data_IF_792289437748
#
_entry.id   IF_792289437748
#
_cell.length_a   1.000
_cell.length_b   1.000
_cell.length_c   1.000
_cell.angle_alpha   90.00
_cell.angle_beta   90.00
_cell.angle_gamma   90.00
#
_symmetry.space_group_name_H-M   'P 1'
#
loop_
_entity.id
_entity.type
_entity.pdbx_description
1 polymer ?
#
# COMPACT_ATOMS: atom_id res chain seq x y z
N UNK A 1 1.18 42.76 51.75
CA UNK A 1 1.48 44.10 51.75
C UNK A 1 2.72 44.53 52.04
N UNK A 2 3.21 45.96 51.94
CA UNK A 2 4.46 46.40 52.21
C UNK A 2 5.54 46.84 51.22
N UNK A 3 5.13 47.85 50.60
CA UNK A 3 5.79 48.99 49.59
C UNK A 3 7.30 49.13 50.02
N UNK A 4 7.83 50.09 49.51
CA UNK A 4 8.81 50.77 49.61
C UNK A 4 10.27 50.67 50.13
N UNK A 5 11.36 51.05 49.40
CA UNK A 5 11.91 52.01 48.95
C UNK A 5 12.45 52.65 48.27
N UNK A 6 12.66 53.51 47.09
CA UNK A 6 13.61 53.91 46.19
C UNK A 6 14.72 55.09 46.89
N UNK A 7 15.67 54.89 47.16
CA UNK A 7 16.74 56.03 47.35
C UNK A 7 17.81 55.89 46.25
N UNK A 8 17.93 56.83 45.07
CA UNK A 8 18.94 57.27 44.18
C UNK A 8 20.16 57.85 45.20
N UNK A 9 21.06 57.30 44.43
CA UNK A 9 22.85 58.46 45.07
C UNK A 9 23.79 58.83 44.00
N UNK A 10 24.09 59.18 42.92
CA UNK A 10 25.18 59.72 42.30
C UNK A 10 25.73 58.63 41.43
N UNK A 11 26.12 58.89 39.98
CA UNK A 11 27.53 58.49 39.46
C UNK A 11 28.52 59.40 39.55
N UNK A 12 29.87 58.62 40.00
CA UNK A 12 30.74 59.00 39.47
C UNK A 12 31.55 58.27 38.28
N UNK A 13 31.78 58.77 36.98
CA UNK A 13 33.05 58.35 36.07
C UNK A 13 33.96 58.30 36.78
N UNK A 14 34.71 57.23 36.92
CA UNK A 14 35.84 56.86 37.42
C UNK A 14 35.86 55.79 35.90
N UNK A 15 37.58 55.78 35.67
CA UNK A 15 37.58 54.44 34.47
C UNK A 15 38.11 53.36 35.23
N UNK A 16 37.03 52.88 35.41
CA UNK A 16 37.10 50.97 35.66
C UNK A 16 38.34 50.81 34.80
N UNK A 17 39.60 50.46 35.24
CA UNK A 17 40.68 49.70 34.87
C UNK A 17 39.71 47.89 35.16
N UNK A 18 39.71 47.26 34.04
CA UNK A 18 39.32 46.02 34.28
C UNK A 18 39.80 45.28 35.13
N UNK A 19 39.08 44.64 36.24
CA UNK A 19 39.06 43.81 37.30
C UNK A 19 39.72 42.68 36.97
N UNK A 20 40.77 42.14 35.87
CA UNK A 20 40.90 40.76 35.35
C UNK A 20 41.14 40.03 36.79
N UNK A 21 39.74 38.94 36.71
CA UNK A 21 40.06 37.97 38.02
C UNK A 21 41.65 36.92 37.74
N UNK A 22 42.37 37.16 37.34
CA UNK A 22 43.52 36.44 36.64
C UNK A 22 44.47 36.11 38.08
N UNK A 23 44.72 35.01 38.52
CA UNK A 23 45.29 34.19 38.90
C UNK A 23 47.08 34.27 38.62
N UNK A 24 47.71 34.82 39.35
CA UNK A 24 48.64 35.47 38.85
C UNK A 24 49.69 33.86 38.43
N UNK A 25 50.43 34.00 38.07
CA UNK A 25 51.57 32.97 37.88
C UNK A 25 53.08 33.00 37.45
N UNK A 26 53.90 32.56 37.42
CA UNK A 26 55.08 32.52 37.30
C UNK A 26 55.51 31.54 36.17
N UNK A 27 55.05 29.97 36.18
CA UNK A 27 55.11 29.49 34.76
C UNK A 27 53.58 28.79 34.71
N UNK A 28 53.71 27.66 33.52
CA UNK A 28 52.31 27.55 32.94
C UNK A 28 51.29 27.06 34.09
N UNK A 29 52.37 25.74 34.88
CA UNK A 29 51.70 25.00 35.33
C UNK A 29 50.89 25.73 36.37
N UNK A 30 51.46 26.90 37.09
CA UNK A 30 50.65 27.73 38.21
C UNK A 30 48.88 28.11 37.55
N UNK A 31 48.78 27.60 36.34
CA UNK A 31 47.57 27.96 35.50
C UNK A 31 46.69 26.56 35.66
N UNK A 32 45.56 27.19 35.35
CA UNK A 32 44.22 26.34 35.21
C UNK A 32 44.41 25.76 33.56
N UNK A 33 43.58 24.40 33.34
CA UNK A 33 43.45 23.75 32.07
C UNK A 33 43.25 24.56 30.62
N UNK A 34 43.83 24.70 29.75
CA UNK A 34 43.51 26.04 28.75
C UNK A 34 44.09 27.45 28.97
N UNK A 35 44.88 27.60 30.34
CA UNK A 35 45.28 28.85 30.14
C UNK A 35 46.63 29.16 30.23
N UNK A 36 47.52 29.67 30.11
CA UNK A 36 48.91 29.89 29.81
C UNK A 36 49.36 31.26 30.90
N UNK A 37 50.71 30.81 31.43
CA UNK A 37 51.08 32.51 32.02
C UNK A 37 52.16 33.08 31.44
N UNK A 38 51.41 34.31 30.79
CA UNK A 38 51.88 35.22 30.35
C UNK A 38 51.69 36.68 31.18
N UNK A 39 53.77 36.68 31.48
CA UNK A 39 53.88 38.46 31.14
C UNK A 39 53.00 38.31 33.24
N UNK A 40 52.99 37.21 34.05
CA UNK A 40 52.76 37.04 35.58
C UNK A 40 50.95 36.80 35.15
N UNK A 41 50.35 36.59 34.56
CA UNK A 41 48.77 36.66 35.34
C UNK A 41 48.78 35.44 33.50
N UNK A 42 47.44 34.59 34.48
CA UNK A 42 46.98 32.92 33.66
C UNK A 42 46.32 33.65 32.57
N UNK A 43 46.22 33.65 31.26
CA UNK A 43 45.33 34.31 30.39
C UNK A 43 44.83 33.10 29.28
N UNK A 44 43.52 33.11 29.01
CA UNK A 44 43.77 32.04 27.81
C UNK A 44 44.94 32.08 26.93
N UNK A 45 45.10 30.26 26.27
CA UNK A 45 46.25 30.54 25.48
C UNK A 45 46.38 31.72 24.20
N UNK A 46 47.21 33.04 24.44
CA UNK A 46 47.76 33.84 23.63
C UNK A 46 48.56 32.50 22.54
N UNK A 47 48.36 33.53 20.73
CA UNK A 47 48.79 33.11 20.02
C UNK A 47 49.86 34.23 19.38
N UNK A 48 50.92 33.55 18.80
CA UNK A 48 51.20 34.86 17.40
C UNK A 48 50.47 35.22 16.28
N UNK A 49 50.24 36.47 15.97
CA UNK A 49 49.59 36.42 15.24
C UNK A 49 49.77 35.92 13.45
N UNK A 50 49.17 35.56 12.57
CA UNK A 50 48.96 34.40 11.90
C UNK A 50 49.67 32.85 12.16
N UNK A 51 49.98 32.84 13.27
CA UNK A 51 50.31 31.35 14.12
C UNK A 51 48.78 30.41 13.42
N UNK A 52 49.66 29.12 12.70
CA UNK A 52 48.65 28.54 12.60
C UNK A 52 48.50 27.14 13.64
N UNK A 53 47.45 26.33 13.71
CA UNK A 53 47.46 24.62 14.39
C UNK A 53 46.40 24.29 14.36
N UNK A 54 46.89 22.69 14.34
CA UNK A 54 45.62 21.75 14.04
C UNK A 54 44.79 22.00 15.36
N UNK A 55 43.41 21.70 15.09
CA UNK A 55 42.16 22.13 15.96
C UNK A 55 41.17 20.88 15.74
N UNK A 56 40.23 20.63 16.69
CA UNK A 56 39.08 20.12 16.52
C UNK A 56 38.28 19.84 17.56
N UNK A 57 36.97 20.44 17.67
CA UNK A 57 36.28 20.84 19.02
C UNK A 57 35.31 20.09 19.20
N UNK A 58 35.47 18.88 19.01
CA UNK A 58 34.69 17.21 19.38
C UNK A 58 35.80 16.77 20.18
N UNK A 59 35.39 15.39 20.57
CA UNK A 59 36.39 14.59 21.24
C UNK A 59 37.33 13.99 20.28
N UNK A 60 38.87 14.47 20.66
CA UNK A 60 40.36 14.14 20.04
C UNK A 60 39.95 12.61 19.74
N UNK A 61 39.68 11.34 20.70
CA UNK A 61 39.40 10.20 20.07
C UNK A 61 39.06 10.12 19.08
N UNK A 62 38.71 10.71 18.48
CA UNK A 62 37.58 10.52 16.99
C UNK A 62 38.90 10.97 15.88
N UNK A 63 39.55 11.68 16.15
CA UNK A 63 40.46 12.14 14.89
C UNK A 63 41.98 11.57 15.27
N UNK A 64 42.40 11.51 16.24
CA UNK A 64 44.02 11.18 16.53
C UNK A 64 43.75 9.38 17.56
N UNK A 65 44.69 8.44 17.26
CA UNK A 65 45.67 8.63 16.08
C UNK A 65 45.04 8.84 14.77
N UNK A 66 43.90 8.12 14.03
CA UNK A 66 43.58 7.95 12.85
C UNK A 66 41.58 8.78 13.29
N UNK A 67 41.81 9.36 12.23
CA UNK A 67 40.31 9.72 12.07
C UNK A 67 39.15 8.33 11.92
N UNK A 68 38.06 8.75 12.60
CA UNK A 68 37.05 7.38 12.51
C UNK A 68 36.07 8.52 11.32
N UNK A 69 35.80 7.66 10.72
CA UNK A 69 34.20 7.77 9.62
C UNK A 69 34.70 9.20 8.92
N UNK A 70 33.74 10.30 8.58
CA UNK A 70 33.93 11.69 8.09
C UNK A 70 34.71 12.69 8.94
N UNK A 71 34.94 12.12 10.14
CA UNK A 71 35.34 13.47 11.27
C UNK A 71 36.72 13.61 10.69
N UNK A 72 36.96 15.02 10.67
CA UNK A 72 38.26 15.50 10.66
C UNK A 72 38.52 16.64 11.23
N UNK A 73 40.35 16.63 11.90
CA UNK A 73 40.84 17.81 12.29
C UNK A 73 40.61 19.37 11.23
N UNK A 74 40.43 20.67 12.07
CA UNK A 74 40.35 21.70 11.22
C UNK A 74 42.18 22.61 11.20
N UNK A 75 41.85 23.32 10.75
CA UNK A 75 43.08 24.45 11.07
C UNK A 75 42.66 26.01 11.81
N UNK A 76 43.27 26.24 12.83
CA UNK A 76 42.88 27.30 13.36
C UNK A 76 44.02 28.33 13.81
N UNK A 77 43.71 29.52 13.19
CA UNK A 77 44.39 30.69 12.46
C UNK A 77 44.10 31.77 13.78
N UNK A 78 45.65 32.07 14.41
CA UNK A 78 45.59 33.39 15.55
C UNK A 78 45.76 34.91 14.97
N UNK A 79 44.29 35.26 15.12
CA UNK A 79 43.91 36.80 14.66
C UNK A 79 44.65 37.70 15.45
N UNK A 80 44.27 38.72 14.86
CA UNK A 80 45.27 40.50 15.12
C UNK A 80 45.43 40.37 16.77
N UNK A 81 43.88 40.13 17.30
CA UNK A 81 43.83 39.74 19.10
C UNK A 81 44.44 39.05 19.59
N UNK A 82 45.82 38.41 18.83
CA UNK A 82 46.27 37.47 19.61
C UNK A 82 45.63 35.84 19.99
N UNK A 83 44.17 35.55 19.63
CA UNK A 83 43.35 34.66 20.07
C UNK A 83 43.56 33.56 19.27
N UNK A 84 43.36 32.67 19.16
CA UNK A 84 43.18 31.11 18.25
C UNK A 84 41.63 31.74 17.42
N UNK A 85 41.08 31.77 16.37
CA UNK A 85 39.86 31.86 15.84
C UNK A 85 39.29 30.52 15.84
N UNK A 86 37.98 30.47 15.47
CA UNK A 86 36.94 29.17 15.71
C UNK A 86 38.17 27.84 14.17
N UNK A 87 37.84 26.78 14.23
CA UNK A 87 38.39 25.48 14.21
C UNK A 87 37.98 25.27 12.52
N UNK A 88 38.85 26.13 11.71
CA UNK A 88 38.55 25.82 10.04
C UNK A 88 38.67 24.82 9.34
N UNK A 89 37.43 24.24 8.58
CA UNK A 89 37.64 23.11 7.89
C UNK A 89 37.43 21.40 8.84
N UNK A 90 37.01 21.65 10.00
CA UNK A 90 36.73 20.38 10.54
C UNK A 90 35.43 19.87 10.35
N UNK A 91 35.46 18.45 10.67
CA UNK A 91 34.13 18.08 10.62
C UNK A 91 33.71 17.20 11.59
N UNK A 92 33.07 18.03 12.66
CA UNK A 92 32.19 16.81 13.51
C UNK A 92 31.16 16.00 13.25
N UNK A 93 31.16 15.22 14.41
CA UNK A 93 29.93 14.40 14.35
C UNK A 93 29.02 15.08 14.22
N UNK A 94 27.54 14.31 13.60
CA UNK A 94 25.96 14.65 13.28
C UNK A 94 25.17 13.50 13.39
N UNK A 95 24.29 13.58 13.15
CA UNK A 95 23.10 12.41 13.37
C UNK A 95 23.78 11.53 12.22
N UNK A 96 23.47 10.24 11.74
CA UNK A 96 23.77 9.51 11.13
C UNK A 96 22.48 9.85 9.92
N UNK A 97 22.75 9.31 8.80
CA UNK A 97 21.99 9.72 7.55
C UNK A 97 22.42 8.50 6.64
N UNK A 98 21.54 7.41 5.93
CA UNK A 98 21.50 6.46 5.20
C UNK A 98 22.12 7.41 3.87
N UNK A 99 23.91 7.61 4.18
CA UNK A 99 24.58 8.32 3.02
C UNK A 99 25.68 7.25 2.54
N UNK A 100 26.03 6.43 3.15
CA UNK A 100 27.40 5.38 3.41
C UNK A 100 28.37 6.72 4.09
N UNK A 101 28.01 7.07 4.68
CA UNK A 101 29.63 7.81 5.68
C UNK A 101 29.14 7.27 6.55
N UNK A 102 30.30 7.69 7.76
CA UNK A 102 30.01 7.49 9.40
C UNK A 102 29.69 9.14 9.74
N UNK A 103 28.49 9.40 9.78
CA UNK A 103 28.54 10.79 9.99
C UNK A 103 28.80 10.99 11.59
N UNK A 104 28.72 10.30 12.26
CA UNK A 104 28.61 10.42 13.74
C UNK A 104 30.01 10.04 14.22
N UNK A 105 31.06 9.30 13.64
CA UNK A 105 32.55 8.83 13.72
C UNK A 105 32.34 7.79 15.17
N UNK A 106 31.26 6.96 15.28
CA UNK A 106 31.40 5.82 16.47
C UNK A 106 31.84 4.47 15.71
N UNK A 107 32.60 4.89 14.14
CA UNK A 107 33.20 3.47 13.43
C UNK A 107 32.57 2.60 12.80
N UNK A 108 30.76 3.02 12.73
CA UNK A 108 30.29 2.07 12.04
C UNK A 108 29.68 3.06 11.16
N UNK A 109 29.26 2.58 9.54
CA UNK A 109 28.41 2.85 8.51
C UNK A 109 26.75 3.27 8.63
N UNK A 110 26.33 4.10 8.78
CA UNK A 110 24.56 4.20 8.39
C UNK A 110 23.72 3.09 9.74
N UNK A 111 24.01 3.24 10.68
CA UNK A 111 23.44 2.39 11.76
C UNK A 111 22.31 3.12 12.13
N UNK A 112 21.39 3.72 11.32
CA UNK A 112 19.83 4.21 11.89
C UNK A 112 19.32 2.30 11.03
N UNK A 113 19.95 1.72 9.82
CA UNK A 113 19.17 0.67 9.71
C UNK A 113 18.82 -0.33 10.74
N UNK A 114 17.84 -0.45 10.81
CA UNK A 114 17.34 -2.08 11.64
C UNK A 114 16.38 -0.64 12.47
N UNK A 115 16.36 0.54 12.83
CA UNK A 115 15.74 1.21 13.87
C UNK A 115 14.21 1.12 13.08
N UNK A 116 13.22 1.13 14.39
CA UNK A 116 11.43 1.17 13.93
C UNK A 116 11.43 2.46 13.26
N UNK A 117 10.19 2.60 12.63
CA UNK A 117 10.08 3.43 11.86
C UNK A 117 8.30 3.18 11.45
N UNK A 118 7.55 4.35 11.36
CA UNK A 118 6.25 4.26 10.55
C UNK A 118 5.99 4.09 9.12
N UNK A 119 5.79 3.45 8.52
CA UNK A 119 5.62 2.99 6.84
C UNK A 119 4.51 3.93 6.71
N UNK A 120 3.55 4.59 7.25
CA UNK A 120 2.04 5.62 6.62
C UNK A 120 1.35 4.18 6.32
N UNK A 121 1.26 2.97 6.49
CA UNK A 121 0.43 2.11 5.88
C UNK A 121 -0.63 1.86 6.97
N UNK A 122 -1.71 1.05 7.03
CA UNK A 122 -2.40 1.08 8.01
C UNK A 122 -2.37 -0.72 8.52
N UNK A 123 -2.42 -1.03 10.03
CA UNK A 123 -2.41 -2.17 10.54
C UNK A 123 -1.29 -2.68 10.60
N UNK A 124 -1.17 -4.13 10.45
CA UNK A 124 -0.29 -4.37 10.93
C UNK A 124 1.13 -4.18 10.15
N UNK A 125 1.05 -3.33 8.87
CA UNK A 125 2.13 -2.73 8.25
C UNK A 125 2.15 -1.56 8.55
N UNK A 126 2.27 -0.73 9.86
CA UNK A 126 2.29 0.17 9.94
C UNK A 126 3.58 0.62 10.58
N UNK A 127 4.16 -0.34 11.64
CA UNK A 127 5.23 -0.45 11.73
C UNK A 127 6.51 -0.88 10.63
N UNK A 128 7.51 -0.50 10.91
CA UNK A 128 8.51 -1.10 10.15
C UNK A 128 9.58 -0.84 10.14
N UNK A 129 11.28 -1.20 9.51
CA UNK A 129 12.64 -0.88 9.90
C UNK A 129 12.58 0.11 8.87
N UNK A 130 13.85 0.78 9.24
CA UNK A 130 14.57 1.71 8.55
C UNK A 130 15.72 0.84 7.16
N UNK A 131 15.46 0.74 6.33
CA UNK A 131 16.39 0.25 5.01
C UNK A 131 17.47 1.46 4.40
N UNK A 132 18.75 1.24 4.52
CA UNK A 132 19.33 1.94 3.94
C UNK A 132 19.13 1.73 2.49
N UNK A 133 18.49 2.24 1.35
CA UNK A 133 19.16 2.15 -0.45
C UNK A 133 19.79 2.95 -0.46
N UNK A 134 20.24 3.14 -1.99
CA UNK A 134 21.10 4.25 -2.58
C UNK A 134 20.23 5.50 -3.29
N UNK A 135 18.30 5.38 -2.55
CA UNK A 135 18.07 6.63 -2.84
C UNK A 135 18.03 7.13 -1.39
N UNK A 136 18.61 6.42 0.11
CA UNK A 136 18.67 7.20 1.08
C UNK A 136 17.04 5.84 2.16
N UNK A 137 17.11 6.27 3.20
CA UNK A 137 16.51 5.67 4.36
C UNK A 137 15.08 5.76 3.61
N UNK A 138 14.42 4.64 3.31
CA UNK A 138 13.19 4.00 3.47
C UNK A 138 12.85 3.47 4.53
N UNK A 139 11.41 3.34 5.00
CA UNK A 139 10.89 2.43 6.12
C UNK A 139 10.15 1.06 5.33
N UNK A 140 10.75 0.10 5.89
CA UNK A 140 10.22 -0.95 4.91
C UNK A 140 9.49 -1.92 6.19
N UNK A 141 7.72 -2.10 5.83
CA UNK A 141 7.09 -3.08 7.10
C UNK A 141 7.73 -4.22 7.28
N UNK A 142 7.68 -4.24 8.42
CA UNK A 142 8.21 -5.29 9.89
C UNK A 142 6.71 -7.07 9.37
N UNK A 143 5.33 -6.43 8.86
CA UNK A 143 4.68 -7.67 8.50
C UNK A 143 4.72 -7.42 7.02
N UNK A 144 4.08 -9.04 6.11
CA UNK A 144 3.90 -8.65 5.18
C UNK A 144 2.09 -9.22 5.07
N UNK A 145 1.81 -8.24 4.24
CA UNK A 145 0.25 -8.27 4.20
C UNK A 145 -0.40 -10.34 3.78
N UNK A 146 -1.36 -10.25 4.99
CA UNK A 146 -2.16 -11.66 4.67
C UNK A 146 -3.47 -11.55 4.56
N UNK A 147 -4.10 -12.79 4.82
CA UNK A 147 -4.80 -12.64 4.79
C UNK A 147 -5.57 -12.77 6.27
N UNK A 148 -7.09 -11.95 6.36
CA UNK A 148 -7.52 -11.20 8.02
C UNK A 148 -7.72 -12.67 8.56
N UNK A 149 -7.22 -12.24 10.03
CA UNK A 149 -7.31 -13.19 11.64
C UNK A 149 -8.54 -12.21 12.01
N UNK A 150 -9.42 -13.01 12.49
CA UNK A 150 -10.26 -12.18 13.86
C UNK A 150 -9.53 -12.15 15.00
N UNK A 151 -8.79 -11.33 14.96
CA UNK A 151 -7.63 -10.63 16.19
C UNK A 151 -7.65 -9.32 16.59
N UNK A 152 -8.68 -8.69 16.00
CA UNK A 152 -8.64 -7.01 15.92
C UNK A 152 -7.73 -5.89 15.30
N UNK A 153 -6.33 -6.92 14.49
CA UNK A 153 -5.84 -6.48 13.48
C UNK A 153 -5.74 -6.26 11.73
N UNK A 154 -5.52 -5.19 11.42
CA UNK A 154 -5.47 -5.54 10.21
C UNK A 154 -4.69 -6.14 9.56
N UNK A 155 -4.47 -7.30 9.21
CA UNK A 155 -3.57 -8.27 9.35
C UNK A 155 -3.13 -8.26 7.41
N UNK A 156 -4.18 -7.50 6.22
CA UNK A 156 -3.93 -7.19 5.33
C UNK A 156 -3.33 -6.04 4.58
N UNK A 157 -3.58 -4.82 5.43
CA UNK A 157 -3.18 -3.70 5.54
C UNK A 157 -4.16 -2.92 4.09
N UNK A 158 -5.39 -3.19 4.02
CA UNK A 158 -6.43 -2.35 3.27
C UNK A 158 -7.13 -1.78 3.97
N UNK A 159 -6.94 -1.59 5.39
CA UNK A 159 -7.20 -0.25 6.31
C UNK A 159 -9.11 -0.64 7.01
N UNK A 160 -9.57 -1.77 6.60
CA UNK A 160 -10.59 -2.40 7.77
C UNK A 160 -9.51 -3.20 8.17
N UNK A 161 -10.51 -3.95 9.48
CA UNK A 161 -10.35 -4.83 10.01
C UNK A 161 -11.22 -6.10 10.37
N UNK A 162 -10.65 -7.10 10.26
CA UNK A 162 -11.28 -8.43 10.40
C UNK A 162 -12.19 -8.57 9.50
N UNK A 163 -11.93 -7.94 8.05
CA UNK A 163 -13.50 -8.07 7.41
C UNK A 163 -13.19 -9.43 6.54
N UNK A 164 -14.13 -9.68 5.57
CA UNK A 164 -14.57 -11.10 4.79
C UNK A 164 -14.62 -12.05 5.74
N UNK A 165 -14.11 -12.26 7.32
CA UNK A 165 -14.88 -13.27 8.05
C UNK A 165 -15.76 -13.94 8.68
N UNK A 166 -16.67 -12.85 8.29
CA UNK A 166 -18.38 -12.80 8.76
C UNK A 166 -19.28 -13.34 7.62
N UNK A 167 -20.16 -14.74 8.41
CA UNK A 167 -21.36 -15.06 6.91
C UNK A 167 -20.97 -16.01 6.35
N UNK A 168 -19.60 -16.46 6.32
CA UNK A 168 -19.31 -17.63 6.07
C UNK A 168 -19.89 -19.18 6.30
N UNK A 169 -20.37 -19.77 5.84
CA UNK A 169 -20.79 -20.86 6.45
C UNK A 169 -20.04 -21.82 7.35
N UNK A 170 -20.63 -22.56 8.94
CA UNK A 170 -19.42 -22.98 9.34
C UNK A 170 -20.16 -23.97 10.26
N UNK A 171 -19.76 -25.24 10.91
CA UNK A 171 -20.14 -26.14 11.63
C UNK A 171 -18.81 -26.53 12.70
N UNK A 172 -18.92 -26.42 13.70
CA UNK A 172 -18.12 -26.38 15.23
C UNK A 172 -18.26 -28.44 15.51
N UNK A 173 -17.08 -28.56 15.47
CA UNK A 173 -16.70 -30.03 14.68
C UNK A 173 -18.18 -31.42 15.26
N UNK A 174 -17.90 -32.01 14.14
CA UNK A 174 -19.07 -33.62 14.11
C UNK A 174 -20.75 -32.64 13.55
N UNK A 175 -21.34 -33.34 13.11
CA UNK A 175 -22.63 -33.47 13.05
C UNK A 175 -23.20 -32.62 11.78
N UNK A 176 -21.97 -32.36 10.83
CA UNK A 176 -22.42 -32.29 9.15
C UNK A 176 -21.14 -32.91 8.37
N UNK A 177 -21.32 -33.34 7.19
CA UNK A 177 -20.52 -33.86 6.54
C UNK A 177 -19.57 -32.51 5.85
N UNK A 178 -18.80 -32.38 5.39
CA UNK A 178 -18.28 -31.14 4.57
C UNK A 178 -18.21 -31.55 3.33
N UNK A 179 -18.77 -31.06 2.52
CA UNK A 179 -18.33 -31.23 0.94
C UNK A 179 -17.66 -30.19 0.07
N UNK A 180 -17.89 -30.19 -1.06
CA UNK A 180 -17.20 -29.11 -1.81
C UNK A 180 -17.69 -27.90 -2.36
N UNK A 181 -19.40 -28.26 -1.91
CA UNK A 181 -20.04 -26.77 -2.00
C UNK A 181 -20.83 -26.19 -0.70
N UNK A 182 -20.03 -27.52 0.65
CA UNK A 182 -20.15 -26.83 1.22
C UNK A 182 -21.10 -27.81 2.87
N UNK A 183 -21.61 -28.06 3.52
CA UNK A 183 -22.17 -28.56 4.81
C UNK A 183 -23.40 -29.74 4.66
N UNK A 184 -23.33 -31.07 4.44
CA UNK A 184 -24.54 -31.92 4.02
C UNK A 184 -24.69 -31.98 5.88
N UNK A 185 -26.16 -31.97 6.44
CA UNK A 185 -26.72 -32.34 7.62
C UNK A 185 -27.72 -33.09 7.75
N UNK A 186 -27.40 -34.38 8.24
CA UNK A 186 -28.98 -35.04 8.77
C UNK A 186 -29.13 -34.80 10.01
N UNK A 187 -30.90 -35.07 10.22
CA UNK A 187 -31.77 -34.87 11.17
C UNK A 187 -32.11 -33.24 11.63
N UNK A 188 -31.78 -32.58 13.17
CA UNK A 188 -31.43 -31.55 13.51
C UNK A 188 -30.23 -30.91 13.77
N UNK A 189 -29.58 -31.45 12.91
CA UNK A 189 -28.36 -30.50 12.81
C UNK A 189 -28.10 -29.47 11.60
N UNK A 190 -27.47 -28.22 12.00
CA UNK A 190 -27.36 -27.15 11.16
C UNK A 190 -26.26 -26.64 10.75
N UNK A 191 -25.81 -26.03 10.27
CA UNK A 191 -24.56 -25.08 9.80
C UNK A 191 -25.03 -23.84 10.58
N UNK A 192 -23.86 -23.45 11.47
CA UNK A 192 -24.00 -21.40 11.26
C UNK A 192 -23.46 -20.80 10.78
N UNK A 193 -23.32 -19.58 10.95
CA UNK A 193 -22.50 -18.28 9.91
C UNK A 193 -21.41 -18.00 10.36
N UNK A 194 -19.81 -17.80 10.11
CA UNK A 194 -19.03 -17.39 11.12
C UNK A 194 -19.15 -15.81 11.53
N UNK A 195 -18.94 -15.52 12.68
CA UNK A 195 -18.78 -14.10 13.36
C UNK A 195 -17.81 -14.17 13.95
N UNK A 196 -16.97 -12.54 13.63
CA UNK A 196 -15.46 -12.37 14.49
C UNK A 196 -16.00 -11.51 15.54
N UNK A 197 -16.14 -12.00 16.72
CA UNK A 197 -16.22 -10.92 17.73
C UNK A 197 -14.75 -10.35 18.29
N UNK A 198 -13.92 -9.88 17.40
CA UNK A 198 -12.73 -8.87 18.08
C UNK A 198 -11.49 -10.15 18.61
N UNK A 199 -11.94 -11.35 18.68
CA UNK A 199 -10.75 -11.85 18.65
C UNK A 199 -10.70 -13.70 18.97
N UNK A 200 -12.06 -13.81 18.65
CA UNK A 200 -12.52 -15.59 18.36
C UNK A 200 -13.73 -14.93 17.18
N UNK A 201 -12.95 -16.07 15.92
CA UNK A 201 -13.89 -16.50 15.10
C UNK A 201 -14.71 -17.77 15.48
N UNK A 202 -15.90 -17.36 15.87
CA UNK A 202 -17.59 -17.82 16.41
C UNK A 202 -18.74 -18.46 15.44
N UNK A 203 -19.09 -19.52 15.63
CA UNK A 203 -19.62 -20.26 14.53
C UNK A 203 -21.53 -20.00 15.51
N UNK A 204 -21.79 -19.08 14.80
CA UNK A 204 -23.28 -18.39 14.92
C UNK A 204 -24.33 -19.10 14.87
N UNK A 205 -25.53 -19.65 15.57
CA UNK A 205 -26.47 -20.68 15.06
C UNK A 205 -26.28 -21.93 14.50
N UNK A 206 -25.37 -22.34 14.66
CA UNK A 206 -24.69 -23.97 14.42
C UNK A 206 -25.61 -25.14 15.96
N UNK A 207 -25.91 -26.14 15.13
CA UNK A 207 -26.70 -26.60 16.13
C UNK A 207 -25.62 -28.56 15.45
N UNK A 208 -24.74 -28.60 16.94
CA UNK A 208 -23.79 -29.62 16.87
C UNK A 208 -24.30 -30.90 17.64
N UNK A 209 -23.74 -32.41 17.57
CA UNK A 209 -24.19 -33.24 18.29
C UNK A 209 -24.18 -33.16 19.51
N UNK A 210 -25.72 -33.61 20.15
CA UNK A 210 -25.78 -33.86 21.84
C UNK A 210 -25.53 -34.74 22.07
N UNK A 211 -25.04 -34.86 23.20
CA UNK A 211 -24.47 -36.35 24.08
C UNK A 211 -25.25 -36.95 24.39
N UNK A 212 -27.01 -37.26 23.83
CA UNK A 212 -27.83 -37.59 24.36
C UNK A 212 -28.33 -38.72 23.04
N UNK A 213 -28.27 -40.23 23.48
CA UNK A 213 -28.98 -41.25 22.31
C UNK A 213 -30.13 -40.82 21.82
N UNK A 214 -30.48 -41.12 20.47
CA UNK A 214 -31.82 -40.87 19.74
C UNK A 214 -32.58 -40.99 20.47
N UNK A 215 -33.74 -39.94 20.97
CA UNK A 215 -35.22 -39.86 20.94
C UNK A 215 -35.79 -41.18 19.70
N UNK A 216 -36.45 -41.80 19.99
CA UNK A 216 -36.98 -43.24 18.64
C UNK A 216 -38.56 -42.40 18.37
N UNK A 217 -38.35 -41.26 17.84
CA UNK A 217 -39.16 -40.41 16.72
C UNK A 217 -39.44 -40.55 15.63
N UNK A 218 -39.69 -39.80 14.51
CA UNK A 218 -40.22 -39.85 13.44
C UNK A 218 -38.73 -39.00 12.11
N UNK A 219 -37.99 -38.24 12.88
CA UNK A 219 -37.26 -37.17 12.26
C UNK A 219 -35.99 -36.93 13.08
N UNK A 220 -35.51 -38.07 14.02
CA UNK A 220 -34.41 -37.67 14.94
C UNK A 220 -32.69 -38.70 14.19
N UNK A 221 -31.73 -37.27 13.78
CA UNK A 221 -30.61 -37.94 14.30
C UNK A 221 -30.13 -36.44 15.30
N UNK A 222 -29.95 -36.83 16.33
CA UNK A 222 -29.94 -35.56 16.98
C UNK A 222 -28.13 -36.07 17.94
N UNK A 223 -27.21 -36.81 17.90
CA UNK A 223 -26.57 -37.14 18.40
C UNK A 223 -25.74 -36.71 16.68
N UNK A 224 -25.74 -36.80 15.59
CA UNK A 224 -25.65 -35.64 14.21
C UNK A 224 -24.39 -36.99 13.63
N UNK A 225 -24.41 -38.16 13.60
CA UNK A 225 -23.43 -39.33 13.55
C UNK A 225 -23.96 -39.91 12.52
N UNK A 226 -25.09 -39.30 11.46
CA UNK A 226 -25.97 -39.77 10.21
C UNK A 226 -26.68 -40.75 10.16
N UNK A 227 -26.74 -41.38 11.36
CA UNK A 227 -27.67 -42.23 11.39
C UNK A 227 -29.00 -41.85 12.09
N UNK A 228 -30.50 -42.38 11.39
CA UNK A 228 -31.73 -41.75 11.99
C UNK A 228 -32.00 -42.83 13.29
N UNK A 229 -32.39 -42.88 14.44
CA UNK A 229 -33.23 -43.43 15.36
C UNK A 229 -32.11 -44.54 15.76
N UNK A 230 -30.67 -44.89 16.12
CA UNK A 230 -30.23 -45.61 16.30
C UNK A 230 -30.58 -46.16 17.67
N UNK A 231 -30.14 -47.53 18.69
CA UNK A 231 -30.34 -48.09 19.77
C UNK A 231 -31.26 -48.14 20.19
N UNK A 232 -32.77 -47.67 19.49
CA UNK A 232 -34.10 -48.36 19.11
C UNK A 232 -34.27 -48.81 19.50
N UNK A 233 -35.24 -50.05 20.09
CA UNK A 233 -35.38 -51.58 20.55
C UNK A 233 -36.70 -51.97 19.67
N UNK A 234 -36.69 -52.71 18.63
CA UNK A 234 -37.75 -53.00 17.58
C UNK A 234 -38.20 -54.33 17.45
N UNK A 235 -39.22 -54.70 16.73
CA UNK A 235 -40.37 -56.18 17.24
C UNK A 235 -39.67 -56.62 15.56
N UNK A 236 -38.87 -58.02 15.45
CA UNK A 236 -38.79 -58.47 14.02
C UNK A 236 -39.57 -58.46 13.08
N UNK A 237 -39.60 -57.61 12.21
CA UNK A 237 -40.42 -57.41 10.93
C UNK A 237 -41.48 -56.37 11.09
N UNK A 238 -40.84 -55.92 11.99
CA UNK A 238 -42.32 -54.43 12.49
C UNK A 238 -41.51 -52.92 11.31
N UNK A 239 -42.32 -52.35 11.14
CA UNK A 239 -42.25 -51.35 10.02
C UNK A 239 -42.46 -49.82 10.69
N UNK A 240 -41.68 -48.89 10.59
CA UNK A 240 -41.75 -47.60 10.97
C UNK A 240 -41.85 -46.66 9.91
N UNK A 241 -42.80 -45.21 9.93
CA UNK A 241 -41.94 -43.87 8.74
C UNK A 241 -40.64 -43.88 9.26
N UNK A 242 -39.58 -42.74 8.55
CA UNK A 242 -38.61 -42.42 8.58
C UNK A 242 -38.22 -41.09 7.88
N UNK A 243 -37.24 -40.37 8.28
CA UNK A 243 -36.93 -39.43 7.40
C UNK A 243 -35.82 -38.71 8.09
N UNK A 244 -34.36 -39.04 7.08
CA UNK A 244 -33.35 -38.52 7.97
C UNK A 244 -33.04 -37.29 7.44
N UNK A 245 -34.15 -36.03 6.36
CA UNK A 245 -33.34 -34.40 6.39
C UNK A 245 -34.27 -34.22 7.29
N UNK A 246 -33.63 -32.38 7.68
CA UNK A 246 -33.68 -31.66 8.39
C UNK A 246 -35.20 -31.69 8.73
N UNK A 247 -35.80 -31.63 10.32
CA UNK A 247 -36.93 -31.30 10.43
C UNK A 247 -38.24 -30.23 10.13
N UNK A 248 -38.83 -30.50 9.18
CA UNK A 248 -39.73 -29.54 8.90
C UNK A 248 -39.64 -29.52 7.12
N UNK A 249 -38.48 -30.02 6.48
CA UNK A 249 -38.63 -30.26 5.45
C UNK A 249 -39.00 -31.67 4.51
N UNK A 250 -39.99 -32.05 5.38
CA UNK A 250 -40.81 -33.68 5.39
C UNK A 250 -41.86 -33.26 3.94
N UNK A 251 -42.21 -33.49 3.41
CA UNK A 251 -43.32 -33.69 2.37
C UNK A 251 -43.43 -31.78 1.82
N UNK A 252 -42.31 -31.48 2.11
CA UNK A 252 -42.09 -30.14 1.00
C UNK A 252 -41.25 -30.19 -0.08
N UNK A 253 -41.68 -29.64 -1.20
CA UNK A 253 -40.77 -30.36 -2.58
C UNK A 253 -41.03 -31.34 -3.17
N UNK A 254 -39.72 -31.72 -3.00
CA UNK A 254 -39.48 -33.08 -3.75
C UNK A 254 -38.95 -33.78 -2.16
N UNK A 255 -38.91 -33.54 -1.10
CA UNK A 255 -38.78 -34.53 -0.07
C UNK A 255 -39.89 -35.33 0.34
N UNK A 256 -39.98 -36.40 0.82
CA UNK A 256 -40.69 -37.28 1.11
C UNK A 256 -39.88 -38.50 2.16
N UNK A 257 -40.54 -39.18 3.38
CA UNK A 257 -40.12 -39.99 4.29
C UNK A 257 -40.19 -41.36 3.40
N UNK A 258 -39.44 -42.63 3.89
CA UNK A 258 -38.90 -43.13 3.64
C UNK A 258 -39.95 -44.27 4.82
N UNK A 259 -39.64 -45.68 5.02
CA UNK A 259 -39.73 -46.54 5.58
C UNK A 259 -38.64 -47.55 5.99
N UNK A 260 -38.39 -47.58 7.75
CA UNK A 260 -37.47 -48.61 8.15
C UNK A 260 -38.42 -50.51 8.05
N UNK A 261 -37.42 -51.42 8.01
CA UNK A 261 -37.97 -52.06 8.79
C UNK A 261 -37.14 -52.71 9.89
N UNK A 262 -37.41 -53.31 10.60
CA UNK A 262 -36.29 -54.19 12.14
C UNK A 262 -35.75 -55.57 11.31
N UNK A 263 -34.49 -55.99 11.67
CA UNK A 263 -34.05 -56.84 11.45
C UNK A 263 -32.94 -57.00 12.48
N UNK A 264 -33.11 -58.11 13.48
CA UNK A 264 -31.97 -58.40 14.28
C UNK A 264 -31.90 -57.53 15.65
N UNK A 265 -33.32 -56.90 15.37
CA UNK A 265 -33.93 -55.87 16.90
C UNK A 265 -33.48 -54.67 16.52
N UNK A 266 -32.72 -54.12 15.55
CA UNK A 266 -32.58 -52.66 15.07
C UNK A 266 -33.13 -52.55 14.05
N UNK A 267 -33.21 -51.01 13.44
CA UNK A 267 -34.21 -50.77 12.55
C UNK A 267 -32.89 -50.41 11.08
N UNK A 268 -33.32 -51.40 9.97
CA UNK A 268 -32.66 -50.79 9.24
C UNK A 268 -32.76 -49.91 8.72
N UNK A 269 -31.92 -49.49 7.12
CA UNK A 269 -32.20 -48.27 6.56
C UNK A 269 -33.19 -47.41 5.98
N UNK A 270 -33.59 -46.30 6.10
CA UNK A 270 -34.55 -45.47 5.26
C UNK A 270 -35.14 -45.25 4.38
N UNK A 271 -35.67 -46.77 4.00
CA UNK A 271 -36.03 -47.06 2.34
C UNK A 271 -36.90 -46.26 1.94
N UNK A 272 -36.66 -45.23 0.78
CA UNK A 272 -37.51 -44.48 -0.05
C UNK A 272 -37.90 -43.43 0.02
N UNK A 273 -37.17 -42.61 1.37
CA UNK A 273 -36.62 -41.26 1.43
C UNK A 273 -36.44 -40.72 0.37
N UNK A 274 -36.65 -39.40 0.01
CA UNK A 274 -35.75 -38.28 -0.72
C UNK A 274 -35.72 -37.09 0.21
N UNK A 275 -34.10 -36.90 0.57
CA UNK A 275 -34.25 -35.89 1.85
C UNK A 275 -33.69 -34.51 0.77
N UNK A 276 -33.18 -33.13 1.39
CA UNK A 276 -33.26 -31.89 0.95
C UNK A 276 -31.81 -32.18 -0.17
N UNK A 277 -31.37 -31.50 -0.69
CA UNK A 277 -30.41 -31.64 -1.63
C UNK A 277 -30.23 -30.31 -2.51
N UNK A 278 -28.72 -29.62 -2.89
CA UNK A 278 -29.33 -28.14 -3.27
C UNK A 278 -30.04 -28.24 -4.63
N UNK A 279 -30.09 -26.84 -4.95
CA UNK A 279 -30.73 -26.79 -5.80
C UNK A 279 -29.55 -26.82 -7.34
N UNK A 280 -30.58 -27.28 -8.50
CA UNK A 280 -29.61 -27.18 -9.46
C UNK A 280 -30.49 -26.79 -10.92
N UNK A 281 -29.44 -26.13 -11.83
CA UNK A 281 -30.02 -25.60 -13.03
C UNK A 281 -30.93 -27.16 -13.95
N UNK A 282 -30.76 -28.61 -13.66
CA UNK A 282 -30.82 -29.90 -14.14
C UNK A 282 -32.48 -29.55 -13.87
N UNK A 283 -33.23 -29.86 -13.35
CA UNK A 283 -34.12 -29.72 -12.83
C UNK A 283 -35.02 -28.39 -12.62
N UNK A 284 -35.25 -27.27 -13.05
CA UNK A 284 -35.97 -26.33 -13.25
C UNK A 284 -37.40 -26.49 -13.12
N UNK A 285 -38.20 -25.97 -11.79
CA UNK A 285 -39.51 -25.88 -11.51
C UNK A 285 -39.92 -27.05 -10.23
N UNK A 286 -38.41 -27.59 -9.46
CA UNK A 286 -38.15 -28.37 -8.64
C UNK A 286 -37.83 -27.56 -7.10
N UNK A 287 -38.42 -28.21 -5.95
CA UNK A 287 -37.90 -27.60 -4.47
C UNK A 287 -37.12 -28.94 -4.24
N UNK A 288 -35.93 -28.83 -4.42
CA UNK A 288 -34.52 -29.72 -4.25
C UNK A 288 -34.26 -29.97 -2.99
N UNK A 289 -34.25 -28.69 -2.39
CA UNK A 289 -33.88 -28.37 -0.93
C UNK A 289 -34.88 -28.28 0.72
N UNK A 290 -36.32 -28.45 -0.12
CA UNK A 290 -37.11 -28.58 0.49
C UNK A 290 -37.51 -27.49 1.47
N UNK A 291 -36.95 -26.15 0.72
CA UNK A 291 -36.84 -25.04 1.87
C UNK A 291 -38.39 -24.06 1.57
N UNK A 292 -39.04 -24.95 0.81
CA UNK A 292 -40.68 -24.13 0.23
C UNK A 292 -40.22 -22.90 -1.04
N UNK A 293 -39.32 -22.64 -1.63
CA UNK A 293 -38.78 -22.27 -2.68
C UNK A 293 -38.42 -23.03 -3.90
N UNK A 294 -39.00 -22.82 -4.85
CA UNK A 294 -38.39 -23.19 -5.98
C UNK A 294 -37.63 -22.66 -6.98
N UNK A 295 -36.30 -23.16 -7.21
CA UNK A 295 -35.32 -22.67 -8.12
C UNK A 295 -34.49 -21.62 -7.26
N UNK A 296 -34.04 -21.67 -6.25
CA UNK A 296 -33.56 -20.74 -5.64
C UNK A 296 -31.86 -20.80 -5.12
N UNK A 297 -31.44 -21.80 -6.86
CA UNK A 297 -29.99 -22.32 -7.32
C UNK A 297 -28.92 -21.24 -6.53
N UNK A 298 -28.34 -21.50 -5.49
CA UNK A 298 -26.89 -20.46 -5.42
C UNK A 298 -26.63 -20.12 -6.07
N UNK A 299 -26.18 -18.76 -6.00
CA UNK A 299 -25.58 -17.61 -6.62
C UNK A 299 -26.05 -17.04 -8.27
N UNK A 300 -27.06 -17.91 -8.45
CA UNK A 300 -27.69 -17.66 -9.53
C UNK A 300 -28.40 -15.85 -9.36
N UNK A 301 -28.09 -14.81 -10.64
CA UNK A 301 -28.52 -13.56 -10.47
C UNK A 301 -27.57 -13.02 -9.87
N UNK A 302 -26.31 -13.65 -9.18
CA UNK A 302 -25.19 -12.88 -8.39
C UNK A 302 -24.27 -12.24 -9.85
N UNK A 303 -23.10 -11.81 -9.28
CA UNK A 303 -22.26 -11.50 -10.47
C UNK A 303 -21.23 -12.68 -10.33
N UNK A 304 -20.85 -12.40 -11.54
CA UNK A 304 -19.24 -13.03 -11.69
C UNK A 304 -18.67 -13.04 -12.97
N UNK A 305 -17.43 -13.70 -12.67
CA UNK A 305 -16.59 -13.47 -13.83
C UNK A 305 -16.16 -14.80 -14.72
N UNK A 306 -16.62 -14.35 -15.67
CA UNK A 306 -16.63 -15.27 -16.95
C UNK A 306 -15.52 -15.36 -17.15
N UNK A 307 -15.14 -16.44 -18.41
CA UNK A 307 -13.70 -16.21 -19.21
C UNK A 307 -13.78 -15.83 -20.73
N UNK A 308 -14.06 -14.55 -20.22
CA UNK A 308 -14.18 -13.69 -21.57
C UNK A 308 -12.70 -12.47 -20.98
N UNK A 309 -12.89 -11.63 -22.03
CA UNK A 309 -11.44 -10.76 -21.97
C UNK A 309 -12.13 -8.98 -21.25
N UNK A 310 -11.37 -8.50 -20.87
CA UNK A 310 -11.68 -6.90 -20.56
C UNK A 310 -13.09 -6.94 -19.89
N UNK A 311 -13.78 -5.90 -20.43
CA UNK A 311 -15.17 -5.24 -19.50
C UNK A 311 -15.67 -6.87 -19.72
N UNK A 312 -16.21 -7.32 -20.48
CA UNK A 312 -16.82 -8.76 -20.80
C UNK A 312 -16.39 -9.75 -19.79
N UNK A 313 -15.35 -9.70 -19.04
CA UNK A 313 -15.81 -10.65 -17.47
C UNK A 313 -16.70 -10.71 -16.76
N UNK A 314 -17.12 -9.52 -16.31
CA UNK A 314 -18.16 -9.40 -15.46
C UNK A 314 -19.50 -10.14 -16.35
N UNK A 315 -19.75 -10.68 -15.74
CA UNK A 315 -20.89 -11.46 -16.01
C UNK A 315 -22.21 -11.76 -14.93
N UNK A 316 -22.94 -12.44 -15.15
CA UNK A 316 -24.27 -13.32 -13.94
C UNK A 316 -24.33 -14.48 -14.29
N UNK A 317 -24.33 -15.22 -12.75
CA UNK A 317 -24.58 -16.29 -12.90
C UNK A 317 -26.43 -16.84 -13.58
N UNK A 318 -26.60 -17.60 -14.37
CA UNK A 318 -27.99 -17.90 -15.37
C UNK A 318 -27.69 -19.33 -15.37
N UNK A 319 -28.54 -20.46 -15.42
CA UNK A 319 -29.21 -21.12 -16.28
C UNK A 319 -28.74 -21.48 -17.74
N UNK A 320 -28.30 -21.51 -18.28
CA UNK A 320 -28.33 -22.46 -19.64
C UNK A 320 -28.34 -23.94 -19.87
N UNK A 321 -29.84 -24.31 -20.27
CA UNK A 321 -30.26 -25.31 -20.19
C UNK A 321 -30.35 -26.10 -18.84
N UNK A 322 -29.30 -27.03 -18.63
CA UNK A 322 -29.23 -27.92 -17.57
C UNK A 322 -27.97 -27.29 -16.75
N UNK A 323 -27.00 -26.58 -17.28
CA UNK A 323 -26.09 -26.04 -17.04
C UNK A 323 -26.02 -24.33 -16.37
N UNK A 324 -25.35 -24.57 -14.81
CA UNK A 324 -24.73 -23.12 -14.45
C UNK A 324 -23.54 -22.29 -15.08
N UNK A 325 -23.72 -21.14 -15.74
CA UNK A 325 -22.93 -20.48 -16.85
C UNK A 325 -22.93 -19.35 -16.21
N UNK A 326 -21.78 -18.82 -16.26
CA UNK A 326 -21.87 -17.04 -16.12
C UNK A 326 -21.48 -16.45 -17.21
N UNK A 327 -22.82 -15.84 -17.72
CA UNK A 327 -23.10 -15.15 -18.82
C UNK A 327 -22.50 -13.83 -18.90
N UNK A 328 -21.16 -13.47 -19.80
CA UNK A 328 -21.30 -11.89 -19.77
C UNK A 328 -22.61 -10.90 -19.78
N UNK A 329 -22.12 -10.08 -18.82
CA UNK A 329 -23.26 -9.06 -18.52
C UNK A 329 -23.04 -7.74 -19.66
N UNK A 330 -22.04 -7.20 -19.94
CA UNK A 330 -21.73 -6.33 -20.84
C UNK A 330 -22.06 -7.16 -22.47
N UNK A 331 -22.50 -6.55 -23.32
CA UNK A 331 -22.19 -6.26 -25.14
C UNK A 331 -20.83 -5.74 -25.42
N UNK A 332 -20.15 -5.98 -25.93
CA UNK A 332 -19.10 -5.51 -26.74
C UNK A 332 -19.93 -4.20 -27.40
N UNK A 333 -18.62 -3.21 -26.61
CA UNK A 333 -19.27 -1.62 -27.31
C UNK A 333 -17.86 -1.40 -27.75
N UNK A 334 -17.73 0.01 -28.82
CA UNK A 334 -16.54 0.61 -29.03
C UNK A 334 -15.57 0.84 -28.08
N UNK A 335 -14.19 0.92 -28.03
CA UNK A 335 -13.55 1.24 -27.04
C UNK A 335 -13.56 2.48 -26.67
N UNK A 336 -13.09 2.94 -24.98
CA UNK A 336 -13.20 4.32 -24.56
C UNK A 336 -11.44 4.25 -23.82
N UNK A 337 -10.85 5.35 -24.25
CA UNK A 337 -9.91 6.16 -23.82
C UNK A 337 -9.35 6.03 -22.26
N UNK A 338 -9.98 4.79 -21.43
CA UNK A 338 -9.82 4.44 -20.14
C UNK A 338 -9.34 3.56 -19.53
N UNK A 339 -8.60 3.00 -20.40
CA UNK A 339 -7.64 1.24 -20.34
C UNK A 339 -8.29 0.22 -19.49
N UNK A 340 -9.58 0.06 -20.28
CA UNK A 340 -10.09 -1.23 -20.21
C UNK A 340 -10.53 -1.36 -21.78
N UNK A 341 -10.39 -2.97 -22.21
CA UNK A 341 -11.07 -4.06 -23.14
C UNK A 341 -12.71 -3.73 -23.41
N UNK A 342 -13.23 -2.53 -23.97
CA UNK A 342 -14.81 -2.58 -24.23
C UNK A 342 -15.22 -3.45 -24.97
N UNK A 343 -14.71 -3.62 -26.28
CA UNK A 343 -14.97 -4.83 -27.08
C UNK A 343 -14.74 -5.82 -27.35
N UNK A 344 -13.87 -6.34 -25.87
CA UNK A 344 -13.06 -7.57 -25.74
C UNK A 344 -12.47 -8.42 -26.92
N UNK A 345 -11.80 -7.57 -27.41
CA UNK A 345 -10.73 -8.48 -28.32
C UNK A 345 -9.93 -8.82 -28.00
N UNK A 346 -9.02 -8.07 -26.88
CA UNK A 346 -7.87 -8.59 -26.10
C UNK A 346 -6.53 -7.43 -26.25
N UNK A 347 -7.33 -6.53 -26.96
CA UNK A 347 -6.41 -5.11 -27.00
C UNK A 347 -7.00 -4.38 -26.16
N UNK A 348 -6.17 -3.11 -25.51
CA UNK A 348 -6.82 -1.93 -24.69
C UNK A 348 -6.99 -0.80 -25.65
N UNK A 349 -7.70 -0.12 -25.96
CA UNK A 349 -7.73 1.33 -26.47
C UNK A 349 -7.15 1.55 -27.83
N UNK A 350 -7.54 0.47 -28.30
CA UNK A 350 -6.94 0.33 -30.23
C UNK A 350 -7.90 1.04 -31.30
N UNK A 351 -9.05 0.45 -30.91
CA UNK A 351 -10.25 1.54 -32.27
C UNK A 351 -10.69 2.81 -31.21
N UNK A 352 -9.81 3.38 -31.05
CA UNK A 352 -10.26 4.76 -30.52
C UNK A 352 -11.03 5.76 -31.09
N UNK A 353 -12.33 6.26 -31.82
CA UNK A 353 -12.51 7.52 -32.69
C UNK A 353 -13.34 8.17 -32.20
N UNK A 354 -13.25 8.11 -30.33
CA UNK A 354 -13.89 9.19 -29.29
C UNK A 354 -13.23 10.29 -29.19
N UNK A 355 -11.83 10.32 -28.92
CA UNK A 355 -10.94 11.11 -28.86
C UNK A 355 -10.15 11.98 -29.63
N UNK A 356 -10.79 12.03 -30.48
CA UNK A 356 -10.36 13.52 -31.48
C UNK A 356 -8.29 13.53 -31.93
N UNK A 357 -8.01 12.98 -30.85
CA UNK A 357 -6.53 12.50 -31.02
C UNK A 357 -6.02 11.08 -30.44
N UNK A 358 -4.55 11.27 -30.10
CA UNK A 358 -3.96 9.72 -29.50
C UNK A 358 -4.40 9.22 -28.12
N UNK A 359 -4.84 8.12 -27.84
CA UNK A 359 -5.20 8.00 -26.64
C UNK A 359 -3.58 7.33 -25.80
N UNK A 360 -3.15 7.78 -24.98
CA UNK A 360 -2.00 7.63 -24.07
C UNK A 360 -2.64 7.32 -22.76
N UNK A 361 -2.52 5.81 -22.31
CA UNK A 361 -2.18 5.53 -20.92
C UNK A 361 -3.69 5.80 -20.32
N UNK A 362 -5.12 5.26 -20.85
CA UNK A 362 -6.20 5.94 -20.78
C UNK A 362 -6.57 7.65 -20.32
N UNK A 363 -5.61 8.21 -21.50
CA UNK A 363 -6.25 10.14 -21.34
C UNK A 363 -6.04 10.55 -22.94
N UNK A 364 -6.87 11.01 -23.37
CA UNK A 364 -6.82 10.94 -24.84
C UNK A 364 -5.58 12.78 -24.37
N UNK A 365 -4.48 12.50 -25.59
CA UNK A 365 -3.29 13.71 -25.82
C UNK A 365 -3.23 13.75 -26.82
N UNK A 366 -2.81 15.47 -27.29
CA UNK A 366 -2.73 15.96 -28.27
C UNK A 366 -0.95 16.01 -28.14
N UNK A 367 -0.76 14.79 -29.67
CA UNK A 367 0.71 14.53 -30.08
C UNK A 367 1.22 15.87 -29.92
N UNK A 368 0.79 16.86 -30.59
CA UNK A 368 1.49 17.83 -31.22
C UNK A 368 1.38 19.27 -29.87
N UNK A 369 0.71 19.31 -29.28
CA UNK A 369 0.33 19.94 -28.08
C UNK A 369 1.16 20.14 -26.59
N UNK A 370 1.18 18.72 -26.19
CA UNK A 370 0.62 17.91 -24.64
C UNK A 370 2.18 17.54 -24.53
N UNK A 371 2.57 18.46 -23.58
CA UNK A 371 3.88 18.22 -22.72
C UNK A 371 4.57 16.83 -22.37
N UNK A 372 3.58 16.26 -21.80
CA UNK A 372 3.11 14.87 -21.39
C UNK A 372 3.71 13.98 -22.41
N UNK A 373 3.02 14.22 -23.82
CA UNK A 373 2.73 12.97 -24.51
C UNK A 373 3.22 13.97 -26.00
N UNK A 374 4.75 14.70 -26.02
CA UNK A 374 4.67 15.04 -27.22
C UNK A 374 5.68 14.29 -28.45
N UNK A 375 4.38 14.15 -29.65
CA UNK A 375 5.08 13.37 -30.68
C UNK A 375 4.99 11.62 -30.33
N UNK A 376 4.30 11.32 -29.28
CA UNK A 376 4.20 9.97 -28.85
C UNK A 376 3.57 9.91 -27.77
N UNK A 377 2.91 9.05 -26.77
CA UNK A 377 2.35 8.85 -25.87
C UNK A 377 3.66 8.61 -25.06
N UNK A 378 3.96 9.23 -23.64
CA UNK A 378 4.70 8.92 -22.86
C UNK A 378 6.09 9.52 -23.05
N UNK A 379 6.22 10.87 -24.14
CA UNK A 379 7.15 11.43 -24.51
C UNK A 379 7.22 12.62 -23.82
N UNK A 380 7.68 12.63 -22.75
CA UNK A 380 7.51 13.84 -21.51
C UNK A 380 8.83 15.03 -22.09
N UNK A 381 8.41 16.38 -22.87
CA UNK A 381 9.54 17.13 -22.40
C UNK A 381 10.05 17.42 -21.30
N UNK A 382 11.42 17.70 -21.03
CA UNK A 382 12.14 18.35 -20.30
C UNK A 382 11.42 19.51 -19.61
N UNK A 383 12.18 20.13 -18.54
CA UNK A 383 11.33 21.15 -17.44
C UNK A 383 11.77 22.25 -18.12
N UNK A 384 10.94 23.15 -18.71
CA UNK A 384 11.05 24.44 -18.96
C UNK A 384 10.64 24.54 -20.52
N UNK A 385 10.32 23.32 -20.87
CA UNK A 385 10.28 22.98 -22.59
C UNK A 385 8.67 23.25 -22.98
N UNK A 386 8.17 23.55 -24.16
CA UNK A 386 6.83 23.12 -24.78
C UNK A 386 6.30 22.15 -25.09
N UNK A 387 5.55 20.99 -25.54
CA UNK A 387 4.97 20.68 -27.02
C UNK A 387 4.90 21.56 -28.03
N UNK A 388 5.94 21.71 -29.07
CA UNK A 388 4.79 22.54 -30.08
C UNK A 388 5.61 21.54 -31.59
N UNK A 389 4.24 21.23 -32.04
CA UNK A 389 4.13 20.41 -33.67
C UNK A 389 5.00 18.91 -33.42
N UNK A 390 4.55 18.57 -32.03
CA UNK A 390 5.18 16.95 -32.28
C UNK A 390 6.59 16.80 -31.53
N UNK A 391 7.25 18.06 -31.13
CA UNK A 391 8.63 18.38 -30.72
C UNK A 391 8.61 18.98 -29.19
N UNK A 392 9.87 18.77 -28.76
CA UNK A 392 9.88 19.52 -27.10
C UNK A 392 10.82 20.31 -27.35
N UNK A 393 10.30 21.64 -27.61
CA UNK A 393 11.13 22.93 -27.93
C UNK A 393 10.91 23.66 -26.87
N UNK A 394 12.40 24.86 -26.60
CA UNK A 394 12.03 25.94 -25.78
C UNK A 394 11.09 26.84 -26.33
N UNK A 395 10.43 27.58 -25.55
CA UNK A 395 9.31 28.77 -25.52
C UNK A 395 9.60 29.32 -26.18
N UNK A 396 8.78 29.63 -27.40
CA UNK A 396 8.26 30.62 -28.60
C UNK A 396 9.15 29.89 -29.79
N UNK A 397 10.12 28.35 -29.77
CA UNK A 397 10.32 27.50 -30.98
C UNK A 397 9.04 26.70 -31.12
N UNK A 398 9.38 26.38 -32.76
CA UNK A 398 8.24 25.35 -33.21
C UNK A 398 9.52 24.45 -33.22
N UNK A 399 8.77 23.25 -33.79
CA UNK A 399 9.57 21.88 -34.23
C UNK A 399 9.43 21.73 -35.83
N UNK A 400 10.03 22.24 -36.52
CA UNK A 400 10.42 21.98 -38.29
C UNK A 400 10.99 20.37 -38.58
N UNK A 401 10.89 19.63 -39.17
CA UNK A 401 11.88 18.74 -39.82
C UNK A 401 12.33 17.66 -38.94
N UNK A 402 12.24 17.54 -37.50
CA UNK A 402 13.26 17.12 -36.60
C UNK A 402 14.29 17.83 -35.63
N UNK A 403 14.01 18.90 -35.84
CA UNK A 403 15.12 19.83 -34.64
C UNK A 403 13.95 21.59 -34.60
N UNK A 404 13.86 21.84 -33.25
CA UNK A 404 13.30 22.95 -33.14
C UNK A 404 13.79 24.15 -33.73
N UNK A 405 13.13 25.16 -34.18
CA UNK A 405 13.62 26.44 -34.79
C UNK A 405 12.69 28.04 -34.14
N UNK A 406 13.41 29.06 -34.03
CA UNK A 406 12.48 29.79 -33.53
C UNK A 406 12.54 30.84 -35.18
N UNK A 407 11.18 31.11 -34.98
CA UNK A 407 10.46 31.23 -36.57
C UNK A 407 10.61 32.80 -36.64
N UNK A 408 10.88 33.64 -35.07
CA UNK A 408 10.81 35.04 -35.15
C UNK A 408 12.18 35.48 -36.15
N UNK A 409 13.06 34.62 -36.45
CA UNK A 409 15.01 35.11 -36.56
C UNK A 409 14.87 33.87 -37.96
N UNK A 410 14.78 32.92 -37.60
CA UNK A 410 15.47 31.48 -38.73
C UNK A 410 14.75 32.18 -39.86
N UNK A 411 15.71 32.27 -41.03
CA UNK A 411 15.07 32.35 -42.12
C UNK A 411 14.87 31.12 -43.02
N UNK A 412 14.85 30.42 -42.68
CA UNK A 412 14.12 28.96 -43.17
C UNK A 412 13.00 28.61 -42.70
N UNK A 413 12.43 28.70 -41.85
CA UNK A 413 11.33 28.45 -41.16
C UNK A 413 10.89 30.08 -40.43
N UNK A 414 10.63 30.71 -41.10
CA UNK A 414 10.21 32.18 -40.96
C UNK A 414 8.78 32.69 -40.56
N UNK A 415 8.34 32.52 -39.72
CA UNK A 415 6.85 32.94 -39.29
C UNK A 415 6.34 31.51 -39.24
N UNK A 416 6.50 30.39 -39.31
CA UNK A 416 5.80 28.73 -39.48
C UNK A 416 7.23 28.05 -39.93
N UNK A 417 7.01 26.30 -40.54
CA UNK A 417 8.21 25.71 -41.12
C UNK A 417 7.69 25.51 -42.52
N UNK A 418 8.67 25.57 -42.59
CA UNK A 418 9.55 25.94 -44.14
C UNK A 418 9.20 26.73 -45.23
N UNK A 419 8.50 27.89 -44.20
CA UNK A 419 8.74 29.19 -45.05
C UNK A 419 10.08 29.95 -44.78
N UNK A 420 10.83 29.28 -46.17
CA UNK A 420 11.75 29.94 -46.87
C UNK A 420 12.38 31.28 -47.35
N UNK A 421 12.74 32.68 -46.49
CA UNK A 421 12.96 33.83 -47.23
C UNK A 421 13.73 33.97 -48.44
N UNK A 422 13.66 34.35 -49.43
CA UNK A 422 14.03 34.77 -50.52
C UNK A 422 15.70 35.26 -50.78
N UNK A 423 16.33 34.37 -51.42
CA UNK A 423 17.16 34.78 -51.73
C UNK A 423 18.11 35.93 -52.32
N UNK A 424 17.28 36.83 -52.81
CA UNK A 424 17.29 38.16 -53.46
C UNK A 424 17.63 37.89 -55.11
N UNK A 425 17.00 38.56 -55.91
CA UNK A 425 17.28 38.41 -57.18
C UNK A 425 17.90 39.67 -57.68
N UNK A 426 19.09 39.55 -58.54
CA UNK A 426 19.85 40.62 -58.95
C UNK A 426 19.34 42.19 -58.79
N UNK A 427 19.72 43.07 -57.91
CA UNK A 427 18.80 44.30 -57.90
C UNK A 427 18.07 44.40 -56.21
N UNK A 428 17.99 43.62 -55.40
CA UNK A 428 17.03 42.76 -54.34
C UNK A 428 17.98 42.57 -53.45
N UNK A 429 18.22 43.48 -52.50
CA UNK A 429 19.37 42.08 -51.24
C UNK A 429 18.55 40.90 -51.03
N UNK A 430 19.30 39.74 -49.77
CA UNK A 430 19.00 38.62 -49.30
C UNK A 430 17.93 38.92 -48.45
N UNK A 431 16.76 39.03 -48.54
CA UNK A 431 15.90 39.07 -47.51
C UNK A 431 16.07 38.14 -45.97
N UNK A 432 15.98 38.42 -44.71
CA UNK A 432 16.09 38.22 -43.34
C UNK A 432 14.81 38.06 -42.89
N UNK A 433 14.72 36.98 -41.72
CA UNK A 433 13.46 36.93 -40.73
C UNK A 433 13.89 38.28 -40.04
N UNK A 434 12.93 38.62 -40.02
CA UNK A 434 12.74 39.62 -38.79
C UNK A 434 11.33 39.39 -38.12
N UNK A 435 11.32 39.49 -36.65
CA UNK A 435 10.03 39.52 -36.40
C UNK A 435 8.95 38.33 -37.12
N UNK A 436 9.29 37.04 -37.60
CA UNK A 436 8.49 36.03 -38.19
C UNK A 436 7.88 36.54 -39.55
N UNK A 437 8.63 37.65 -40.30
CA UNK A 437 8.13 38.16 -41.63
C UNK A 437 9.37 38.06 -42.08
N UNK A 438 9.92 37.39 -43.32
CA UNK A 438 10.45 37.79 -44.53
C UNK A 438 10.77 39.15 -44.85
N UNK A 439 11.91 40.16 -44.79
CA UNK A 439 11.56 41.49 -45.08
C UNK A 439 13.04 41.25 -45.83
#
# INVERSE_FOLDING_TARGET
MRRRLSLVLLVLAGCAIDEHDGRTCEADADCGDGTSCYRGFCVEEICTVDQERVCFDGDPALVDPVAIGSCRQGLSTCGEDERWGACAGQVLPRAEACNGDDDDCDGRIDEIAGSSCETGQPGACAVGQLVCTEAGAICSPDATPIDELCNGVDDDCDGETDEDLSGLPCMPEGGCTATEDGFDCVGTCRTGLTACDGSALTCDGAVGPVPQEDECTTDGDADCDGAVDEGCPCTEGSERDCYGGPSGTLGMGACVGGRQTCNGGTWGACTGEVTPTDETCANMGADDDCNGSVDDIPSIGTSCTADAMGACRQGTYTCLGNVRVCQPGTAATSERCDGVDEDCDGAIDEDQTNCGNTCCNGTCADLDSDPANCGGCLIGCAAGQICSNGGCCSAGEIFCGGSCRNPQNNRDHCGDCGIECADGVAGIGRQECVMGTCR
#
